data_IF_618554329116
#
_entry.id   IF_618554329116
#
_cell.length_a   1.000
_cell.length_b   1.000
_cell.length_c   1.000
_cell.angle_alpha   90.00
_cell.angle_beta   90.00
_cell.angle_gamma   90.00
#
_symmetry.space_group_name_H-M   'P 1'
#
loop_
_entity.id
_entity.type
_entity.pdbx_description
1 polymer ?
#
# COMPACT_ATOMS: atom_id res chain seq x y z
N UNK A 1 -3.13 19.82 -3.14
CA UNK A 1 -2.87 18.18 -4.43
C UNK A 1 -3.65 18.05 -5.34
N UNK A 2 -2.96 17.73 -6.43
CA UNK A 2 -4.09 17.08 -7.66
C UNK A 2 -4.20 15.79 -7.54
N UNK A 3 -3.84 14.68 -6.76
CA UNK A 3 -4.53 13.63 -6.43
C UNK A 3 -4.88 13.43 -5.22
N UNK A 4 -4.04 13.21 -4.36
CA UNK A 4 -4.76 13.24 -2.97
C UNK A 4 -4.88 14.36 -1.85
N UNK A 5 -5.67 13.83 -0.96
CA UNK A 5 -6.17 15.23 0.11
C UNK A 5 -5.01 15.64 0.88
N UNK A 6 -5.57 16.39 1.37
CA UNK A 6 -4.93 16.97 2.61
C UNK A 6 -5.94 17.09 3.92
N UNK A 7 -7.52 16.60 3.87
CA UNK A 7 -7.86 16.06 5.17
C UNK A 7 -7.30 14.73 5.47
N UNK A 8 -6.53 14.25 4.77
CA UNK A 8 -6.23 12.80 5.11
C UNK A 8 -5.45 12.95 6.36
N UNK A 9 -5.26 12.29 7.16
CA UNK A 9 -5.04 12.40 8.85
C UNK A 9 -4.31 11.38 9.23
N UNK A 10 -4.17 10.11 8.82
CA UNK A 10 -3.83 9.13 9.15
C UNK A 10 -2.77 8.09 7.84
N UNK A 11 -1.52 7.38 8.87
CA UNK A 11 -0.74 6.95 7.40
C UNK A 11 -1.56 5.24 7.19
N UNK A 12 -2.92 5.31 7.74
CA UNK A 12 -3.41 3.96 7.11
C UNK A 12 -4.64 4.94 6.18
N UNK A 13 -5.02 6.26 6.39
CA UNK A 13 -6.13 6.48 5.05
C UNK A 13 -4.87 6.87 4.06
N UNK A 14 -3.84 6.97 4.07
CA UNK A 14 -2.68 7.72 3.37
C UNK A 14 -2.10 6.39 2.36
N UNK A 15 -1.99 5.47 2.83
CA UNK A 15 -2.12 4.30 2.52
C UNK A 15 -3.11 3.57 1.48
N UNK A 16 -4.16 3.82 1.70
CA UNK A 16 -4.95 3.26 1.20
C UNK A 16 -5.72 3.88 -0.34
N UNK A 17 -5.65 5.35 -0.07
CA UNK A 17 -5.74 6.57 -0.64
C UNK A 17 -4.87 6.18 -1.77
N UNK A 18 -3.09 5.98 -1.51
CA UNK A 18 -2.31 5.97 -2.40
C UNK A 18 -2.54 4.68 -3.12
N UNK A 19 -3.21 3.81 -2.91
CA UNK A 19 -3.14 2.07 -3.76
C UNK A 19 -4.14 2.66 -4.60
N UNK A 20 -5.22 3.32 -4.16
CA UNK A 20 -6.43 3.27 -5.35
C UNK A 20 -6.36 4.35 -6.16
N UNK A 21 -5.19 5.11 -6.16
CA UNK A 21 -4.85 6.11 -7.39
C UNK A 21 -4.07 5.31 -7.90
N UNK A 22 -3.13 4.28 -7.59
CA UNK A 22 -2.13 3.78 -8.41
C UNK A 22 -3.00 2.65 -9.22
N UNK A 23 -4.14 2.25 -8.94
CA UNK A 23 -4.96 1.28 -9.64
C UNK A 23 -5.56 2.21 -11.24
N UNK A 24 -5.46 3.17 -10.73
CA UNK A 24 -5.86 4.20 -12.20
C UNK A 24 -4.52 4.92 -12.79
N UNK A 25 -3.43 5.01 -12.12
CA UNK A 25 -2.70 5.74 -12.77
C UNK A 25 -1.35 4.72 -12.91
N UNK A 26 -0.77 4.26 -12.17
CA UNK A 26 0.22 3.36 -12.94
C UNK A 26 1.00 2.98 -14.11
N UNK A 27 1.81 2.81 -14.62
CA UNK A 27 2.16 2.06 -16.04
C UNK A 27 1.47 1.27 -16.05
N UNK A 28 1.69 0.25 -15.14
CA UNK A 28 1.53 -1.60 -15.37
C UNK A 28 -0.26 -1.44 -15.73
N UNK A 29 -1.16 -0.48 -15.56
CA UNK A 29 -2.28 -0.84 -15.67
C UNK A 29 -2.83 0.10 -16.62
N UNK A 30 -1.93 0.74 -17.62
CA UNK A 30 -2.75 1.67 -18.22
C UNK A 30 -2.44 3.44 -17.91
N UNK A 31 -2.05 3.37 -16.78
CA UNK A 31 -1.59 5.19 -16.55
C UNK A 31 -0.34 5.65 -17.41
N UNK A 32 0.23 7.06 -16.51
CA UNK A 32 1.53 7.23 -17.01
C UNK A 32 2.83 7.56 -15.99
N UNK A 33 4.06 7.64 -16.34
CA UNK A 33 5.08 8.11 -15.45
C UNK A 33 4.91 9.19 -14.73
N UNK A 34 4.43 10.14 -15.62
CA UNK A 34 4.21 11.71 -15.53
C UNK A 34 3.19 11.56 -14.41
N UNK A 35 2.08 11.23 -14.44
CA UNK A 35 0.84 10.80 -13.01
C UNK A 35 2.02 10.66 -12.15
N UNK A 36 1.91 9.41 -12.42
CA UNK A 36 3.08 8.62 -10.91
C UNK A 36 3.82 9.42 -9.99
N UNK A 37 4.75 10.30 -10.95
CA UNK A 37 5.79 10.91 -10.34
C UNK A 37 4.76 12.30 -9.37
N UNK A 38 3.87 12.79 -9.89
CA UNK A 38 3.37 13.73 -9.31
C UNK A 38 2.46 12.88 -7.99
N UNK A 39 1.81 11.84 -7.89
CA UNK A 39 1.37 10.73 -6.95
C UNK A 39 2.29 10.53 -5.73
N UNK A 40 3.46 10.22 -6.73
CA UNK A 40 4.54 9.69 -5.31
C UNK A 40 5.32 10.93 -4.08
N UNK A 41 4.89 12.25 -5.27
CA UNK A 41 5.61 13.79 -4.66
C UNK A 41 4.23 14.01 -3.37
N UNK A 42 3.20 13.64 -4.01
CA UNK A 42 2.15 13.93 -2.70
C UNK A 42 2.22 12.94 -1.52
N UNK A 43 1.94 12.02 -2.04
CA UNK A 43 2.34 10.55 -0.48
C UNK A 43 3.65 11.01 0.48
N UNK A 44 4.64 11.54 -0.48
CA UNK A 44 6.24 11.20 0.24
C UNK A 44 5.83 12.80 1.34
N UNK A 45 4.80 14.06 0.46
CA UNK A 45 4.64 14.79 1.64
C UNK A 45 3.95 14.83 2.87
N UNK A 46 2.79 13.72 2.13
CA UNK A 46 1.93 13.54 3.19
C UNK A 46 2.34 12.51 4.46
N UNK A 47 3.03 11.65 3.84
CA UNK A 47 3.85 11.04 4.51
C UNK A 47 4.31 11.46 5.63
N UNK A 48 5.10 12.36 5.52
CA UNK A 48 5.74 13.42 6.81
C UNK A 48 5.06 13.51 7.83
N UNK A 49 4.23 14.01 7.34
CA UNK A 49 2.84 14.65 7.99
C UNK A 49 2.37 13.88 8.69
N UNK A 50 1.86 12.55 8.32
CA UNK A 50 1.07 11.52 9.09
C UNK A 50 1.70 10.22 9.68
N UNK A 51 3.13 9.99 9.19
CA UNK A 51 3.76 9.05 9.29
C UNK A 51 3.67 8.52 10.92
N UNK A 52 3.36 9.27 11.85
CA UNK A 52 3.05 9.04 13.10
C UNK A 52 1.83 8.67 13.51
N UNK A 53 1.23 8.74 12.95
CA UNK A 53 -0.39 9.33 13.48
C UNK A 53 -1.51 7.90 12.62
N UNK A 54 -1.51 6.50 13.26
CA UNK A 54 -1.98 5.87 13.08
C UNK A 54 -3.96 5.79 13.53
N UNK A 55 -4.24 4.85 12.86
CA UNK A 55 -6.18 4.51 13.24
C UNK A 55 -6.67 2.79 13.64
N UNK A 56 -6.80 2.52 14.50
CA UNK A 56 -6.98 0.96 14.49
C UNK A 56 -8.22 0.28 13.95
N UNK A 57 -8.45 -0.35 13.58
CA UNK A 57 -9.91 -1.34 13.30
C UNK A 57 -10.94 -0.45 13.46
N UNK A 58 -11.32 0.22 14.72
CA UNK A 58 -12.28 0.75 15.79
C UNK A 58 -12.52 2.16 14.56
N UNK A 59 -11.16 2.70 14.02
CA UNK A 59 -11.28 4.20 13.95
C UNK A 59 -10.45 5.22 14.40
N UNK A 60 -10.22 4.39 16.03
CA UNK A 60 -9.85 5.30 17.17
C UNK A 60 -7.69 5.63 16.22
N UNK A 61 -7.98 6.87 16.91
CA UNK A 61 -6.19 7.39 16.55
C UNK A 61 -5.08 7.09 17.65
N UNK A 62 -4.51 6.37 17.24
CA UNK A 62 -3.11 6.48 18.20
C UNK A 62 -1.67 7.09 16.96
N UNK A 63 -0.68 8.20 18.20
CA UNK A 63 0.63 7.79 17.91
C UNK A 63 1.46 7.03 18.37
N UNK A 64 2.44 6.68 17.22
CA UNK A 64 3.47 5.41 17.38
C UNK A 64 3.98 5.73 16.39
N UNK A 65 5.85 5.92 16.42
CA UNK A 65 6.70 5.88 15.64
C UNK A 65 6.92 4.68 14.29
N UNK A 66 6.59 5.60 13.04
CA UNK A 66 6.78 4.53 11.83
C UNK A 66 8.46 4.28 11.76
N UNK A 67 8.83 3.46 11.24
CA UNK A 67 10.30 3.39 11.04
C UNK A 67 10.13 2.76 9.34
N UNK A 68 9.24 2.52 8.44
CA UNK A 68 9.07 2.58 6.81
C UNK A 68 9.03 3.99 6.29
N UNK A 69 9.61 4.09 5.46
CA UNK A 69 9.65 4.57 4.21
C UNK A 69 8.86 5.00 3.31
N UNK A 70 8.30 5.97 2.48
CA UNK A 70 7.59 6.10 1.49
C UNK A 70 7.86 5.20 0.63
N UNK A 71 9.16 5.43 -0.06
CA UNK A 71 9.44 4.54 -1.04
C UNK A 71 9.74 2.93 -1.28
N UNK A 72 9.27 2.58 0.46
CA UNK A 72 9.22 1.24 0.66
C UNK A 72 7.99 0.76 0.13
N UNK A 73 6.81 1.17 0.61
CA UNK A 73 5.30 1.14 0.52
C UNK A 73 5.33 1.30 -1.16
N UNK A 74 5.74 2.56 -2.17
CA UNK A 74 5.82 3.01 -3.38
C UNK A 74 5.97 1.78 -4.03
N UNK A 75 6.95 0.98 -3.51
CA UNK A 75 8.20 0.08 -4.67
C UNK A 75 7.42 -1.37 -4.24
N UNK A 76 6.97 -1.39 -3.38
CA UNK A 76 5.53 -2.45 -2.86
C UNK A 76 4.63 -2.43 -3.53
N UNK A 77 4.14 -1.80 -3.65
CA UNK A 77 2.66 -1.37 -4.51
C UNK A 77 2.74 -1.66 -6.26
N UNK A 78 4.03 -0.97 -7.03
CA UNK A 78 4.56 -1.38 -8.56
C UNK A 78 4.63 -2.59 -8.60
N UNK A 79 5.71 -3.79 -7.11
CA UNK A 79 6.08 -4.98 -7.42
C UNK A 79 4.59 -5.65 -7.37
N UNK A 80 3.78 -5.16 -6.77
CA UNK A 80 2.43 -6.09 -6.58
C UNK A 80 1.39 -5.76 -8.16
N UNK A 81 1.55 -4.76 -8.51
CA UNK A 81 0.81 -4.50 -9.65
C UNK A 81 1.32 -5.27 -10.99
N UNK A 82 2.61 -5.98 -11.15
CA UNK A 82 2.99 -6.58 -11.91
C UNK A 82 2.80 -7.79 -12.12
N UNK A 83 1.60 -8.32 -10.69
CA UNK A 83 1.30 -10.04 -10.78
C UNK A 83 0.30 -10.12 -11.32
N UNK A 84 -0.45 -10.53 -12.55
CA UNK A 84 -1.61 -10.62 -12.83
C UNK A 84 -2.25 -12.10 -11.70
N UNK A 85 -3.56 -11.61 -12.15
CA UNK A 85 -4.66 -12.22 -11.36
C UNK A 85 -4.73 -12.29 -10.03
N UNK A 86 -3.85 -11.09 -9.24
CA UNK A 86 -4.47 -11.10 -7.86
C UNK A 86 -5.12 -9.96 -7.79
N UNK A 87 -5.60 -9.78 -6.04
CA UNK A 87 -6.34 -8.27 -5.86
C UNK A 87 -5.69 -8.06 -4.29
N UNK A 88 -5.42 -6.81 -4.62
CA UNK A 88 -4.79 -6.07 -3.61
C UNK A 88 -5.30 -5.46 -2.81
N UNK A 89 -5.57 -5.72 -0.95
CA UNK A 89 -6.42 -5.17 -0.11
C UNK A 89 -5.36 -4.25 1.15
N UNK A 90 -5.22 -2.83 1.13
CA UNK A 90 -5.36 -2.40 2.62
C UNK A 90 -5.99 -2.50 3.55
N UNK A 91 -5.54 -2.71 4.23
CA UNK A 91 -6.61 -3.11 5.55
C UNK A 91 -5.55 -2.50 6.87
N UNK A 92 -5.69 -1.06 6.81
CA UNK A 92 -4.69 -0.97 8.46
C UNK A 92 -3.77 -0.22 7.55
N UNK A 93 -2.62 -0.51 8.33
CA UNK A 93 -1.35 -0.94 7.49
C UNK A 93 -0.52 -2.23 6.79
N UNK A 94 -1.79 -3.17 7.03
CA UNK A 94 -1.69 -4.21 6.42
C UNK A 94 -1.73 -4.53 5.17
N UNK A 95 -0.85 -4.96 4.27
CA UNK A 95 -1.08 -5.54 2.69
C UNK A 95 -1.69 -7.18 2.62
N UNK A 96 -3.07 -7.38 2.22
CA UNK A 96 -3.40 -8.87 1.65
C UNK A 96 -3.47 -8.86 0.43
N UNK A 97 -3.06 -10.16 0.11
CA UNK A 97 -3.02 -10.47 -1.40
C UNK A 97 -4.29 -11.42 -1.69
N UNK A 98 -4.91 -11.73 -2.53
CA UNK A 98 -5.75 -12.83 -2.47
C UNK A 98 -5.85 -13.02 -4.03
N UNK A 99 -6.70 -13.78 -4.36
CA UNK A 99 -7.10 -14.27 -5.86
C UNK A 99 -6.23 -15.44 -6.67
N UNK A 100 -5.78 -15.17 -8.09
CA UNK A 100 -4.72 -16.35 -8.49
C UNK A 100 -3.12 -16.02 -7.77
N UNK A 101 -3.07 -16.36 -6.53
CA UNK A 101 -1.76 -15.78 -5.94
C UNK A 101 -0.64 -17.56 -6.29
N UNK A 102 -1.00 -18.63 -6.50
CA UNK A 102 -0.63 -19.73 -6.72
C UNK A 102 0.93 -19.43 -7.34
N UNK A 103 0.70 -19.15 -8.78
CA UNK A 103 1.80 -19.02 -9.42
C UNK A 103 3.05 -17.76 -9.01
N UNK A 104 2.36 -16.56 -8.27
CA UNK A 104 3.47 -16.15 -7.73
C UNK A 104 3.58 -16.30 -5.78
N UNK A 105 3.88 -17.26 -5.78
CA UNK A 105 4.02 -18.13 -4.54
C UNK A 105 5.58 -17.79 -4.18
N UNK A 106 6.44 -17.73 -5.03
CA UNK A 106 7.54 -17.33 -4.41
C UNK A 106 7.81 -15.80 -4.70
N UNK A 107 7.19 -15.38 -5.36
CA UNK A 107 7.69 -13.88 -5.78
C UNK A 107 6.86 -13.50 -4.08
N UNK A 108 5.43 -13.80 -3.89
CA UNK A 108 4.96 -13.35 -2.82
C UNK A 108 6.00 -13.60 -1.29
N UNK A 109 6.43 -14.60 -1.42
CA UNK A 109 7.77 -14.74 -0.12
C UNK A 109 9.26 -13.84 -0.10
N UNK A 110 9.06 -13.37 -1.35
CA UNK A 110 10.64 -12.92 -1.64
C UNK A 110 10.38 -11.26 -1.29
N UNK A 111 8.99 -10.88 -1.45
CA UNK A 111 8.70 -9.34 -0.84
C UNK A 111 8.26 -9.59 0.52
N UNK A 112 8.19 -10.43 1.38
CA UNK A 112 8.12 -10.68 2.83
C UNK A 112 6.21 -10.76 3.10
N UNK A 113 6.00 -11.64 2.20
CA UNK A 113 4.07 -11.86 2.46
C UNK A 113 4.40 -13.22 3.07
N UNK A 114 3.10 -13.37 4.02
CA UNK A 114 3.43 -14.85 4.90
C UNK A 114 1.78 -15.43 4.55
N UNK A 115 1.53 -16.97 3.97
CA UNK A 115 0.21 -17.17 3.99
C UNK A 115 -0.57 -17.37 5.24
N UNK A 116 -1.54 -16.84 5.31
CA UNK A 116 -2.74 -17.02 6.46
C UNK A 116 -3.46 -18.28 5.90
N UNK A 117 -3.66 -19.45 6.73
CA UNK A 117 -4.73 -20.69 6.35
C UNK A 117 -5.41 -20.65 6.43
N UNK A 118 -6.31 -19.57 7.69
CA UNK A 118 -7.42 -19.70 7.84
C UNK A 118 -8.74 -18.83 6.80
N UNK A 119 -7.51 -17.76 6.26
CA UNK A 119 -8.36 -16.87 5.27
C UNK A 119 -7.95 -17.17 3.83
N UNK A 120 -7.10 -17.80 4.02
CA UNK A 120 -6.45 -18.75 2.23
C UNK A 120 -6.17 -17.75 1.26
N UNK A 121 -5.12 -16.58 2.01
CA UNK A 121 -4.97 -15.33 1.43
C UNK A 121 -3.10 -15.10 2.27
N UNK A 122 -2.88 -14.17 1.28
CA UNK A 122 -1.44 -13.72 1.56
C UNK A 122 -1.35 -12.54 2.59
N UNK A 123 -0.68 -11.78 3.38
CA UNK A 123 -0.57 -10.74 4.36
C UNK A 123 0.95 -10.47 4.28
N UNK A 124 1.17 -8.76 4.49
CA UNK A 124 2.62 -8.66 4.95
C UNK A 124 2.64 -7.40 6.39
N UNK A 125 2.66 -7.56 7.52
CA UNK A 125 2.40 -6.17 8.07
C UNK A 125 3.55 -5.18 7.71
N UNK A 126 3.62 -4.08 7.87
CA UNK A 126 4.15 -2.99 7.71
C UNK A 126 5.52 -3.27 8.56
N UNK A 127 5.43 -4.28 9.53
CA UNK A 127 7.17 -4.07 10.36
C UNK A 127 8.01 -5.18 9.69
N UNK A 128 7.25 -5.84 8.44
CA UNK A 128 8.26 -7.01 8.31
C UNK A 128 7.73 -8.45 8.33
#
# INVERSE_FOLDING_TARGET
>A
MKYLNDNIRTLEELKKAYHRLCLKLHPDVGGSDEEMKILNAEYETLFERVKNIHANTDGETYERETTETPEAFQWLIAELLKLDGIEIEIIGCFVWITGDTKPHKERSKALGFRWHSKKCCWYKSPDG
#
